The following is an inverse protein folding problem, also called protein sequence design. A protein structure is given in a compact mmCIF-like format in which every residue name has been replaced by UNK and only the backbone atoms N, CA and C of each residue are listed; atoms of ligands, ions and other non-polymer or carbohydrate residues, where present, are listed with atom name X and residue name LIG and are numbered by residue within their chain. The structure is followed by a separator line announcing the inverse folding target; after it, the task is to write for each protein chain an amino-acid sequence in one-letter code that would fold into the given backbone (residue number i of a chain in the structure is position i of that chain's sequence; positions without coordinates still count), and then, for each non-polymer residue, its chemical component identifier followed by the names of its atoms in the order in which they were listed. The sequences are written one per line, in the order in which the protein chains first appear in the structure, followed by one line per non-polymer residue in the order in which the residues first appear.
data_IF_761966821246
#
_entry.id   IF_761966821246
#
_cell.length_a   1.000
_cell.length_b   1.000
_cell.length_c   1.000
_cell.angle_alpha   90.00
_cell.angle_beta   90.00
_cell.angle_gamma   90.00
#
_symmetry.space_group_name_H-M   'P 1'
#
loop_
_entity.id
_entity.type
_entity.pdbx_description
1 polymer ?
#
# COMPACT_ATOMS: atom_id res chain seq x y z
N UNK A 1 -21.00 -24.54 39.81
CA UNK A 1 -19.58 -23.47 40.69
C UNK A 1 -18.68 -24.35 39.54
N UNK A 2 -18.03 -24.87 39.46
CA UNK A 2 -16.79 -25.94 38.70
C UNK A 2 -16.33 -25.70 37.22
N UNK A 3 -17.67 -25.82 36.76
CA UNK A 3 -17.91 -25.69 35.01
C UNK A 3 -17.54 -24.07 35.06
N UNK A 4 -17.89 -23.00 35.69
CA UNK A 4 -18.01 -21.31 36.01
C UNK A 4 -16.63 -21.27 35.57
N UNK A 5 -15.58 -21.36 37.24
CA UNK A 5 -14.55 -21.67 37.19
C UNK A 5 -13.42 -21.79 36.31
N UNK A 6 -13.53 -23.00 35.85
CA UNK A 6 -13.11 -23.45 34.51
C UNK A 6 -13.33 -22.74 33.12
N UNK A 7 -14.38 -22.22 33.13
CA UNK A 7 -14.69 -21.57 31.96
C UNK A 7 -13.79 -20.07 32.17
N UNK A 8 -13.99 -19.27 33.12
CA UNK A 8 -13.01 -18.03 33.42
C UNK A 8 -11.53 -18.39 33.25
N UNK A 9 -11.02 -19.13 33.80
CA UNK A 9 -9.67 -19.78 33.41
C UNK A 9 -8.89 -19.86 31.58
N UNK A 10 -9.74 -20.68 31.16
CA UNK A 10 -9.76 -20.91 29.93
C UNK A 10 -9.36 -19.68 28.92
N UNK A 11 -10.82 -18.78 29.20
CA UNK A 11 -11.08 -17.39 28.44
C UNK A 11 -9.94 -16.05 28.52
N UNK A 12 -9.43 -16.30 30.33
CA UNK A 12 -8.44 -15.14 30.70
C UNK A 12 -7.17 -15.99 29.95
N UNK A 13 -7.15 -17.28 29.90
CA UNK A 13 -5.48 -17.58 28.99
C UNK A 13 -5.38 -17.32 27.92
N UNK A 14 -6.48 -17.71 27.55
CA UNK A 14 -6.83 -16.86 25.43
C UNK A 14 -6.20 -15.33 25.44
N UNK A 15 -6.96 -14.86 26.47
CA UNK A 15 -6.57 -13.51 26.46
C UNK A 15 -5.13 -12.67 27.14
N UNK A 16 -4.64 -13.72 27.94
CA UNK A 16 -3.31 -13.60 28.45
C UNK A 16 -2.48 -13.41 27.18
N UNK A 17 -2.84 -14.81 26.52
CA UNK A 17 -1.48 -15.43 25.55
C UNK A 17 -1.76 -14.24 24.07
N UNK A 18 -2.92 -13.89 23.86
CA UNK A 18 -3.16 -12.61 23.17
C UNK A 18 -2.77 -11.91 23.33
N UNK A 19 -2.87 -11.32 24.76
CA UNK A 19 -1.72 -9.67 24.97
C UNK A 19 -0.28 -9.40 24.99
N UNK A 20 0.17 -10.63 25.25
CA UNK A 20 1.54 -11.19 24.83
C UNK A 20 1.79 -11.11 23.81
N UNK A 21 0.91 -11.38 22.70
CA UNK A 21 1.41 -11.55 21.28
C UNK A 21 2.24 -12.84 20.99
N UNK A 22 1.22 -14.23 21.61
CA UNK A 22 1.20 -15.53 21.25
C UNK A 22 -0.01 -15.71 20.42
N UNK A 23 0.03 -15.51 19.51
CA UNK A 23 -1.27 -15.40 18.55
C UNK A 23 -1.55 -16.81 18.32
N UNK A 24 -0.44 -17.95 17.77
CA UNK A 24 -0.90 -19.00 17.70
C UNK A 24 -1.58 -19.42 18.51
N UNK A 25 -1.25 -19.49 19.68
CA UNK A 25 -1.38 -20.06 21.42
C UNK A 25 -2.71 -19.79 21.10
N UNK A 26 -2.79 -17.96 21.29
CA UNK A 26 -4.30 -17.83 21.82
C UNK A 26 -5.13 -18.10 20.88
N UNK A 27 -4.81 -18.30 19.29
CA UNK A 27 -5.53 -18.58 18.28
C UNK A 27 -6.52 -20.14 18.88
N UNK A 28 -5.78 -21.09 19.03
CA UNK A 28 -5.64 -22.67 19.56
C UNK A 28 -6.98 -22.07 20.87
N UNK A 29 -6.51 -21.76 21.80
CA UNK A 29 -7.13 -21.35 23.03
C UNK A 29 -8.62 -20.87 22.95
N UNK A 30 -8.47 -19.78 22.08
CA UNK A 30 -9.53 -19.22 21.59
C UNK A 30 -10.93 -20.36 20.83
N UNK A 31 -10.03 -21.06 20.12
CA UNK A 31 -11.35 -22.12 19.10
C UNK A 31 -11.47 -23.26 20.33
N UNK A 32 -10.57 -23.95 21.20
CA UNK A 32 -11.18 -24.51 22.27
C UNK A 32 -12.31 -23.70 23.16
N UNK A 33 -12.32 -22.80 23.46
CA UNK A 33 -13.09 -22.11 24.25
C UNK A 33 -14.51 -22.12 23.68
N UNK A 34 -14.59 -21.75 22.04
CA UNK A 34 -15.50 -21.58 21.20
C UNK A 34 -15.78 -23.37 20.91
N UNK A 35 -15.42 -24.01 20.94
CA UNK A 35 -15.55 -25.51 20.81
C UNK A 35 -16.30 -26.23 21.98
N UNK A 36 -16.18 -25.61 23.57
CA UNK A 36 -16.81 -26.18 24.59
C UNK A 36 -17.77 -25.63 25.04
N UNK A 37 -17.71 -24.13 24.52
CA UNK A 37 -18.44 -23.34 25.44
C UNK A 37 -19.31 -22.22 23.95
N UNK A 38 -20.04 -22.65 23.08
CA UNK A 38 -20.51 -22.20 22.20
C UNK A 38 -21.64 -20.89 21.98
N UNK A 39 -21.72 -20.54 23.80
CA UNK A 39 -21.96 -19.36 23.65
C UNK A 39 -21.58 -18.50 23.81
N UNK A 40 -20.30 -18.18 23.68
CA UNK A 40 -18.96 -17.23 24.02
C UNK A 40 -18.63 -17.13 22.08
N UNK A 41 -19.32 -17.29 21.42
CA UNK A 41 -19.13 -17.07 19.91
C UNK A 41 -19.88 -15.68 19.79
N UNK A 42 -21.06 -15.35 20.81
CA UNK A 42 -21.03 -13.78 21.16
C UNK A 42 -20.86 -12.84 21.82
N UNK A 43 -19.87 -13.38 22.15
CA UNK A 43 -18.26 -12.63 22.89
C UNK A 43 -18.17 -12.28 22.37
N UNK A 44 -17.83 -11.00 20.92
CA UNK A 44 -17.49 -10.36 19.55
C UNK A 44 -16.12 -9.52 20.42
N UNK A 45 -15.18 -9.22 21.63
CA UNK A 45 -14.45 -9.03 22.12
C UNK A 45 -12.99 -10.13 21.80
N UNK A 46 -13.57 -11.61 22.63
CA UNK A 46 -13.04 -13.02 22.36
C UNK A 46 -13.39 -13.08 20.85
N UNK A 47 -13.72 -12.55 19.87
CA UNK A 47 -14.14 -12.91 18.53
C UNK A 47 -12.79 -12.12 17.65
N UNK A 48 -12.88 -10.95 17.99
CA UNK A 48 -12.05 -10.41 17.68
C UNK A 48 -10.35 -10.51 17.88
N UNK A 49 -10.08 -10.44 19.32
CA UNK A 49 -8.70 -11.53 19.66
C UNK A 49 -8.69 -12.57 18.75
N UNK A 50 -9.26 -13.35 18.42
CA UNK A 50 -9.31 -14.87 17.88
C UNK A 50 -8.77 -14.48 16.40
N UNK A 51 -9.83 -13.44 15.29
CA UNK A 51 -9.73 -13.06 14.10
C UNK A 51 -8.57 -12.73 13.47
N UNK A 52 -7.96 -11.94 14.78
CA UNK A 52 -6.17 -11.05 14.93
C UNK A 52 -5.72 -11.90 14.64
N UNK A 53 -5.58 -13.21 15.72
CA UNK A 53 -4.78 -14.10 16.10
C UNK A 53 -4.31 -14.79 14.95
N UNK A 54 -6.10 -15.25 14.03
CA UNK A 54 -5.70 -15.83 12.70
C UNK A 54 -5.18 -15.51 11.75
N UNK A 55 -5.28 -14.14 11.92
CA UNK A 55 -4.90 -12.51 10.76
C UNK A 55 -2.88 -12.70 10.72
N UNK A 56 -2.55 -12.71 11.67
CA UNK A 56 -0.97 -12.71 12.27
C UNK A 56 -0.63 -14.15 11.67
N UNK A 57 -1.08 -14.88 11.50
CA UNK A 57 -0.60 -16.20 10.75
C UNK A 57 -0.87 -16.17 8.86
N UNK A 58 -2.02 -15.58 8.75
CA UNK A 58 -2.86 -15.99 7.71
C UNK A 58 -3.60 -15.07 7.43
N UNK A 59 -2.74 -13.87 6.39
CA UNK A 59 -3.96 -12.45 6.69
C UNK A 59 -5.45 -12.86 5.57
N UNK A 60 -5.40 -14.03 4.69
CA UNK A 60 -6.36 -13.83 4.01
C UNK A 60 -7.59 -14.61 5.21
N UNK A 61 -7.56 -15.83 5.64
CA UNK A 61 -8.44 -16.16 6.78
C UNK A 61 -8.43 -15.19 7.77
N UNK A 62 -8.08 -14.61 8.50
CA UNK A 62 -7.89 -13.37 9.40
C UNK A 62 -8.88 -12.65 8.91
N UNK A 63 -8.98 -12.14 7.57
CA UNK A 63 -9.96 -10.83 7.20
C UNK A 63 -11.06 -11.50 6.89
N UNK A 64 -11.20 -12.54 6.53
CA UNK A 64 -12.51 -13.42 6.32
C UNK A 64 -13.11 -13.75 7.84
N UNK A 65 -12.49 -14.26 8.78
CA UNK A 65 -13.52 -13.70 9.86
C UNK A 65 -13.50 -12.66 10.56
N UNK A 66 -12.72 -11.42 10.47
CA UNK A 66 -13.23 -10.00 10.55
C UNK A 66 -14.24 -9.70 9.83
N UNK A 67 -14.46 -9.84 8.54
CA UNK A 67 -15.63 -9.67 7.38
C UNK A 67 -16.80 -10.25 8.19
N UNK A 68 -16.60 -11.40 8.73
CA UNK A 68 -17.83 -12.31 9.54
C UNK A 68 -18.37 -11.47 10.68
N UNK A 69 -16.93 -11.35 11.68
CA UNK A 69 -17.56 -10.60 12.84
C UNK A 69 -17.87 -9.01 12.46
N UNK A 70 -17.90 -8.02 11.49
CA UNK A 70 -18.72 -7.51 10.62
C UNK A 70 -19.86 -7.27 10.73
N UNK A 71 -20.37 -8.44 9.77
CA UNK A 71 -21.47 -8.70 9.57
C UNK A 71 -22.35 -9.77 9.90
N UNK A 72 -22.13 -10.24 11.60
CA UNK A 72 -22.88 -10.63 12.32
C UNK A 72 -23.03 -9.72 13.13
N UNK A 73 -22.61 -8.83 13.63
CA UNK A 73 -22.30 -7.71 14.55
C UNK A 73 -22.69 -6.09 13.93
N UNK A 74 -23.51 -6.12 13.52
CA UNK A 74 -23.36 -4.61 12.41
C UNK A 74 -23.91 -3.71 13.43
N UNK A 75 -23.84 -3.53 14.79
CA UNK A 75 -23.75 -2.92 15.95
C UNK A 75 -23.04 -2.95 16.95
N UNK A 76 -21.35 -3.13 16.49
CA UNK A 76 -20.48 -2.85 16.78
C UNK A 76 -20.07 -1.35 17.65
N UNK A 77 -18.98 -1.74 19.21
CA UNK A 77 -18.37 -0.72 19.78
C UNK A 77 -17.77 -0.06 18.85
N UNK A 78 -17.34 1.22 18.73
CA UNK A 78 -16.47 2.37 18.06
C UNK A 78 -14.97 1.45 18.39
N UNK A 79 -14.80 1.67 19.40
CA UNK A 79 -13.47 1.19 19.61
C UNK A 79 -12.75 -0.15 19.31
N UNK A 80 -14.19 -0.80 18.67
CA UNK A 80 -13.99 -2.59 17.81
C UNK A 80 -13.96 -2.23 16.49
N UNK A 81 -14.80 -1.21 16.14
CA UNK A 81 -15.02 -0.64 14.28
C UNK A 81 -13.58 -0.07 13.85
N UNK A 82 -12.89 0.66 15.10
CA UNK A 82 -11.63 1.41 15.05
C UNK A 82 -10.48 0.27 15.07
N UNK A 83 -10.52 -1.15 15.57
CA UNK A 83 -9.09 -1.63 15.84
C UNK A 83 -9.59 -2.62 14.85
N UNK A 84 -10.53 -3.03 14.33
CA UNK A 84 -10.92 -3.50 12.95
C UNK A 84 -10.51 -2.74 11.67
N UNK A 85 -10.47 -1.78 11.49
CA UNK A 85 -10.28 -0.42 10.40
C UNK A 85 -8.68 -0.48 10.59
N UNK A 86 -8.15 -0.33 11.81
CA UNK A 86 -7.08 -0.70 12.16
C UNK A 86 -5.84 -2.02 11.47
N UNK A 87 -6.76 -3.14 11.57
CA UNK A 87 -6.51 -4.31 10.74
C UNK A 87 -6.59 -4.24 9.47
N UNK A 88 -7.61 -3.41 8.92
CA UNK A 88 -7.60 -2.94 7.46
C UNK A 88 -6.27 -2.60 6.76
N UNK A 89 -6.08 -1.49 7.47
CA UNK A 89 -5.09 -1.03 7.01
C UNK A 89 -4.19 -1.59 7.19
N UNK A 90 -3.92 -1.96 7.67
CA UNK A 90 -2.42 -2.90 7.85
C UNK A 90 -2.53 -3.86 6.67
N UNK A 91 -3.38 -4.46 6.37
CA UNK A 91 -3.05 -5.30 5.39
C UNK A 91 -4.21 -4.93 4.04
N UNK A 92 -4.03 -3.60 3.74
CA UNK A 92 -4.02 -3.00 2.68
C UNK A 92 -5.05 -3.07 1.67
N UNK A 93 -6.54 -3.18 2.85
CA UNK A 93 -7.97 -3.75 2.46
C UNK A 93 -8.61 -2.25 3.10
N UNK A 94 -7.98 -1.03 2.16
CA UNK A 94 -8.38 -0.06 2.84
C UNK A 94 -9.83 0.57 2.28
N UNK A 95 -10.75 -0.46 1.16
CA UNK A 95 -11.95 -0.43 0.58
C UNK A 95 -12.69 -0.97 2.09
N UNK A 96 -12.37 -1.71 2.37
CA UNK A 96 -12.89 -2.26 3.88
C UNK A 96 -13.20 -1.66 4.84
N UNK A 97 -12.22 -0.86 5.28
CA UNK A 97 -11.50 -0.18 6.75
C UNK A 97 -12.79 1.34 6.58
N UNK A 98 -12.81 1.58 4.83
CA UNK A 98 -13.62 3.19 4.31
C UNK A 98 -14.73 2.37 4.81
N UNK A 99 -15.49 1.19 4.54
CA UNK A 99 -16.92 0.73 4.18
C UNK A 99 -17.24 0.66 6.04
N UNK A 100 -16.50 0.63 6.75
CA UNK A 100 -16.47 0.31 8.32
C UNK A 100 -16.74 1.62 9.09
N UNK A 101 -15.77 2.53 8.42
CA UNK A 101 -15.48 4.10 9.36
C UNK A 101 -16.72 5.33 8.73
N UNK A 102 -17.11 4.73 7.17
CA UNK A 102 -18.45 5.59 6.85
C UNK A 102 -18.94 6.42 7.85
N UNK A 103 -19.73 5.08 8.26
CA UNK A 103 -20.76 6.12 9.37
C UNK A 103 -20.77 6.35 10.61
N UNK A 104 -19.30 5.85 11.38
CA UNK A 104 -18.69 6.61 12.26
C UNK A 104 -18.15 7.91 12.39
N UNK A 105 -18.24 8.60 14.08
CA UNK A 105 -17.10 9.31 13.99
C UNK A 105 -16.02 10.01 14.34
N UNK A 106 -15.18 8.45 13.74
CA UNK A 106 -13.81 8.63 13.58
C UNK A 106 -13.22 9.38 11.88
N UNK A 107 -13.61 10.83 11.96
CA UNK A 107 -13.62 11.17 10.46
C UNK A 107 -12.00 11.40 10.30
N UNK A 108 -10.95 11.66 11.52
CA UNK A 108 -9.68 11.80 11.57
C UNK A 108 -8.81 10.17 10.35
N UNK A 109 -9.43 9.04 11.38
CA UNK A 109 -9.05 7.88 10.54
C UNK A 109 -9.21 7.49 9.26
N UNK A 110 -10.45 7.82 9.23
CA UNK A 110 -11.30 7.95 7.40
C UNK A 110 -10.75 8.80 6.46
N UNK A 111 -10.65 9.77 6.90
CA UNK A 111 -9.83 11.11 6.13
C UNK A 111 -8.06 10.16 5.49
N UNK A 112 -7.51 9.96 7.00
CA UNK A 112 -6.29 9.14 6.85
C UNK A 112 -6.53 8.11 5.93
N UNK A 113 -7.41 7.21 6.25
CA UNK A 113 -7.75 5.24 4.94
C UNK A 113 -7.98 6.55 3.49
N UNK A 114 -8.53 7.25 3.50
CA UNK A 114 -9.02 7.96 2.31
C UNK A 114 -7.51 8.05 1.72
N UNK A 115 -6.59 9.00 2.96
CA UNK A 115 -5.15 9.25 1.82
C UNK A 115 -4.20 7.89 1.35
N UNK A 116 -4.40 7.05 1.79
CA UNK A 116 -3.27 6.08 1.65
C UNK A 116 -4.22 5.18 0.67
N UNK A 117 -5.40 5.21 0.34
CA UNK A 117 -6.08 4.28 -0.59
C UNK A 117 -6.06 5.29 -2.09
N UNK A 118 -5.71 6.51 -2.01
CA UNK A 118 -5.44 7.64 -3.06
C UNK A 118 -6.22 8.58 -3.65
N UNK A 119 -7.47 8.73 -2.63
CA UNK A 119 -8.74 9.40 -3.07
C UNK A 119 -9.01 10.37 -1.99
N UNK A 120 -7.33 11.56 -3.35
CA UNK A 120 -7.21 12.79 -2.03
C UNK A 120 -8.12 13.50 -1.89
N UNK A 121 -9.36 13.79 -3.11
CA UNK A 121 -10.77 14.59 -2.85
C UNK A 121 -11.49 13.95 -1.57
N UNK A 122 -11.47 12.68 -1.23
CA UNK A 122 -12.78 12.16 -0.28
C UNK A 122 -11.79 12.65 0.84
N UNK A 123 -10.34 12.36 0.96
CA UNK A 123 -9.52 12.77 2.34
C UNK A 123 -9.76 14.24 2.40
N UNK A 124 -9.77 15.14 1.28
CA UNK A 124 -9.84 16.38 1.66
C UNK A 124 -10.98 16.82 2.42
N UNK A 125 -12.05 16.21 1.72
CA UNK A 125 -13.56 16.74 1.99
C UNK A 125 -13.90 16.59 3.50
N UNK A 126 -13.19 15.14 3.77
CA UNK A 126 -13.24 14.69 5.41
C UNK A 126 -12.92 15.45 6.18
N UNK A 127 -11.46 15.86 5.88
CA UNK A 127 -10.63 16.63 6.64
C UNK A 127 -11.55 18.06 7.03
N UNK A 128 -12.14 18.32 6.05
CA UNK A 128 -13.02 19.91 6.33
C UNK A 128 -13.86 19.43 6.93
N UNK A 129 -14.57 18.66 6.54
CA UNK A 129 -15.72 18.21 7.44
C UNK A 129 -15.65 18.02 9.06
N UNK A 130 -14.47 17.96 9.61
CA UNK A 130 -13.86 17.62 10.55
C UNK A 130 -13.47 19.01 11.46
N UNK A 131 -12.91 19.88 10.16
CA UNK A 131 -12.34 21.32 10.77
C UNK A 131 -10.81 21.07 10.89
N UNK A 132 -10.11 20.23 10.41
CA UNK A 132 -8.90 20.04 10.22
C UNK A 132 -8.31 20.50 8.87
N UNK A 133 -8.14 22.16 8.50
CA UNK A 133 -8.26 22.64 7.76
C UNK A 133 -6.20 22.77 7.28
N UNK A 134 -5.52 22.05 8.45
CA UNK A 134 -4.13 22.24 7.83
C UNK A 134 -3.78 21.11 6.82
N UNK A 135 -4.44 19.83 7.30
CA UNK A 135 -4.31 18.73 6.44
C UNK A 135 -4.63 19.05 5.04
N UNK A 136 -6.35 19.24 5.18
CA UNK A 136 -6.90 19.68 3.67
C UNK A 136 -6.04 20.86 2.69
N UNK A 137 -5.03 21.75 3.43
CA UNK A 137 -4.49 22.37 2.91
C UNK A 137 -3.33 22.20 2.05
N UNK A 138 -2.69 20.83 3.02
CA UNK A 138 -1.63 20.11 2.65
C UNK A 138 -1.74 19.18 1.25
N UNK A 139 -3.02 18.69 1.22
CA UNK A 139 -3.58 17.99 0.22
C UNK A 139 -3.32 18.68 -0.95
N UNK A 140 -4.33 20.05 -1.12
CA UNK A 140 -4.61 20.94 -1.68
C UNK A 140 -2.80 21.16 -2.28
N UNK A 141 -2.24 21.42 -1.52
CA UNK A 141 -0.43 21.86 -1.90
C UNK A 141 0.08 20.33 -2.86
N UNK A 142 -0.19 19.46 -2.53
CA UNK A 142 0.27 18.36 -2.83
C UNK A 142 -0.58 18.13 -4.55
N UNK A 143 -1.42 18.32 -4.28
CA UNK A 143 -2.56 18.31 -5.76
C UNK A 143 -2.38 19.25 -6.96
N UNK A 144 -2.16 20.36 -6.22
CA UNK A 144 -1.49 21.88 -7.42
C UNK A 144 0.19 21.70 -7.78
N UNK A 145 1.30 20.36 -7.02
CA UNK A 145 2.34 20.44 -7.08
C UNK A 145 2.52 19.78 -8.48
N UNK A 146 3.81 19.96 -9.59
CA UNK A 146 3.68 19.74 -10.98
C UNK A 146 3.95 18.15 -10.67
N UNK A 147 3.35 17.44 -11.57
CA UNK A 147 3.84 15.91 -11.81
C UNK A 147 4.65 15.92 -12.77
N UNK A 148 5.64 14.74 -13.18
CA UNK A 148 6.13 14.45 -14.08
C UNK A 148 5.57 14.09 -15.23
N UNK A 149 5.77 14.35 -16.32
CA UNK A 149 4.38 14.11 -17.54
C UNK A 149 5.06 12.61 -18.00
N UNK A 150 4.75 11.53 -18.18
CA UNK A 150 4.87 10.38 -19.13
C UNK A 150 4.88 10.69 -20.62
N UNK A 151 4.14 11.26 -20.94
CA UNK A 151 4.25 11.52 -22.45
C UNK A 151 5.50 12.67 -22.41
N UNK A 152 5.70 13.88 -21.64
CA UNK A 152 6.92 14.47 -22.09
C UNK A 152 8.23 13.62 -21.73
N UNK A 153 8.64 12.70 -21.38
CA UNK A 153 8.94 12.03 -20.84
C UNK A 153 9.52 11.03 -22.28
N UNK A 154 8.04 10.33 -22.37
CA UNK A 154 8.64 9.11 -23.70
C UNK A 154 9.04 10.45 -24.86
N UNK A 155 8.43 11.54 -24.92
CA UNK A 155 8.70 12.57 -26.03
C UNK A 155 10.51 12.45 -26.21
N UNK A 156 10.75 13.45 -24.93
CA UNK A 156 12.13 13.79 -24.97
C UNK A 156 12.89 12.38 -25.46
N UNK A 157 12.94 11.22 -25.18
CA UNK A 157 13.50 10.17 -25.14
C UNK A 157 13.30 9.41 -26.41
N UNK A 158 12.87 9.96 -27.50
CA UNK A 158 12.16 9.77 -28.68
C UNK A 158 13.26 10.52 -29.56
N UNK A 159 13.58 11.62 -29.37
CA UNK A 159 14.43 12.58 -29.62
C UNK A 159 15.71 12.33 -29.65
N UNK A 160 16.07 12.16 -28.09
CA UNK A 160 17.49 11.91 -27.51
C UNK A 160 17.00 10.48 -26.31
N UNK A 161 17.97 9.62 -27.17
CA UNK A 161 17.87 8.45 -25.68
C UNK A 161 18.26 8.61 -24.45
N UNK A 162 17.88 8.49 -23.37
CA UNK A 162 18.13 9.01 -21.82
C UNK A 162 17.71 9.95 -21.43
N UNK A 163 16.87 10.71 -22.29
CA UNK A 163 17.03 12.00 -21.90
C UNK A 163 15.14 12.49 -21.19
N UNK A 164 14.62 11.41 -21.47
CA UNK A 164 13.12 11.52 -20.25
C UNK A 164 13.20 10.44 -19.24
N UNK A 165 14.51 10.04 -19.26
CA UNK A 165 14.91 9.04 -17.62
C UNK A 165 15.60 10.48 -17.05
N UNK A 166 16.40 11.60 -17.62
CA UNK A 166 16.84 12.47 -17.02
C UNK A 166 16.12 13.66 -16.53
N UNK A 167 14.96 13.68 -16.86
CA UNK A 167 13.62 14.27 -16.96
C UNK A 167 12.96 14.22 -15.93
N UNK A 168 12.81 12.62 -15.42
CA UNK A 168 12.18 12.30 -14.66
C UNK A 168 13.00 11.64 -13.37
N UNK A 169 14.19 12.48 -13.34
CA UNK A 169 15.15 12.96 -11.86
C UNK A 169 16.24 11.18 -12.38
N UNK A 170 16.46 10.83 -13.30
CA UNK A 170 17.22 9.36 -13.14
C UNK A 170 18.41 9.40 -14.19
N UNK A 171 19.22 10.45 -13.89
CA UNK A 171 20.68 11.03 -15.24
C UNK A 171 21.68 9.49 -14.95
N UNK A 172 21.25 8.67 -14.11
CA UNK A 172 22.44 6.91 -14.12
C UNK A 172 21.56 6.72 -15.00
N UNK A 173 20.49 6.12 -14.83
CA UNK A 173 19.83 5.37 -15.90
C UNK A 173 19.65 6.17 -17.44
N UNK A 174 19.81 7.61 -17.31
CA UNK A 174 19.23 8.15 -18.42
C UNK A 174 20.72 8.31 -19.10
N UNK A 175 22.20 8.13 -18.41
CA UNK A 175 23.46 8.37 -19.01
C UNK A 175 23.65 6.69 -19.64
N UNK A 176 23.27 5.76 -19.18
CA UNK A 176 23.33 4.57 -19.46
C UNK A 176 22.86 4.03 -20.98
N UNK A 177 21.40 4.47 -20.61
CA UNK A 177 20.58 4.14 -22.34
C UNK A 177 21.25 5.02 -22.88
N UNK A 178 21.68 6.59 -22.78
CA UNK A 178 22.58 7.52 -24.16
C UNK A 178 23.66 6.52 -24.60
N UNK A 179 24.28 6.27 -23.82
CA UNK A 179 25.88 4.98 -24.13
C UNK A 179 25.66 4.20 -25.00
N UNK A 180 24.37 3.19 -24.30
CA UNK A 180 23.83 1.85 -25.38
C UNK A 180 23.51 2.21 -26.61
N UNK A 181 22.35 3.46 -26.75
CA UNK A 181 21.86 3.67 -28.17
C UNK A 181 23.48 3.99 -28.71
N UNK A 182 24.39 5.13 -28.25
CA UNK A 182 25.45 5.72 -29.23
C UNK A 182 26.42 4.19 -29.91
N UNK A 183 26.39 3.39 -28.47
CA UNK A 183 26.97 2.35 -28.75
C UNK A 183 26.51 1.30 -30.03
N UNK A 184 25.60 1.13 -30.05
CA UNK A 184 24.86 0.80 -31.24
C UNK A 184 24.44 1.15 -32.59
N UNK A 185 24.42 2.71 -32.31
CA UNK A 185 24.47 3.34 -33.09
C UNK A 185 26.15 3.32 -34.25
N UNK A 186 26.72 3.67 -32.79
CA UNK A 186 28.51 3.15 -33.78
C UNK A 186 28.57 1.87 -34.56
N UNK A 187 28.21 0.56 -34.24
CA UNK A 187 28.07 -0.61 -34.55
C UNK A 187 27.64 -0.69 -35.73
N UNK A 188 26.03 -0.18 -35.66
CA UNK A 188 25.42 -0.22 -37.05
C UNK A 188 26.05 1.19 -38.42
N UNK A 189 26.95 1.73 -38.13
CA UNK A 189 27.24 2.69 -38.90
C UNK A 189 28.36 2.26 -39.74
N UNK A 190 29.50 1.56 -38.12
CA UNK A 190 30.49 1.00 -39.19
C UNK A 190 30.57 -0.60 -39.51
N UNK A 191 29.35 -1.41 -39.53
CA UNK A 191 28.87 -2.27 -40.23
C UNK A 191 28.59 -2.11 -42.09
N UNK A 192 27.77 -1.06 -41.91
CA UNK A 192 27.02 -0.11 -42.63
C UNK A 192 28.31 0.21 -43.48
N UNK A 193 29.17 1.15 -43.15
CA UNK A 193 30.46 1.65 -43.96
C UNK A 193 30.94 0.22 -44.68
N UNK A 194 31.39 -0.62 -44.10
CA UNK A 194 31.87 -1.98 -44.44
C UNK A 194 31.07 -3.18 -45.79
N UNK A 195 30.16 -2.78 -46.37
CA UNK A 195 28.90 -2.71 -47.01
C UNK A 195 28.38 -4.32 -46.74
N UNK A 196 28.39 -4.45 -45.01
CA UNK A 196 27.97 -5.91 -44.93
C UNK A 196 26.51 -5.78 -44.58
N UNK A 197 25.77 -5.89 -45.35
CA UNK A 197 24.29 -5.64 -45.15
C UNK A 197 23.49 -6.76 -44.13
N UNK A 198 23.48 -7.79 -44.29
CA UNK A 198 23.73 -8.92 -43.50
C UNK A 198 23.46 -8.68 -41.99
N UNK A 199 25.22 -8.11 -41.73
CA UNK A 199 25.51 -7.72 -40.23
C UNK A 199 24.61 -6.96 -40.29
N UNK A 200 24.68 -5.45 -40.55
CA UNK A 200 24.10 -4.51 -40.53
C UNK A 200 22.66 -4.48 -40.12
N UNK A 201 22.31 -5.23 -40.66
CA UNK A 201 20.14 -5.67 -40.79
C UNK A 201 20.11 -6.18 -38.71
N UNK A 202 21.86 -7.51 -38.58
CA UNK A 202 21.34 -8.18 -37.23
C UNK A 202 21.14 -7.05 -36.13
N UNK A 203 22.37 -6.34 -36.42
CA UNK A 203 22.61 -4.86 -35.36
C UNK A 203 22.09 -4.11 -35.38
N UNK A 204 20.89 -3.50 -36.16
CA UNK A 204 19.57 -2.83 -35.95
C UNK A 204 18.68 -3.37 -35.66
N UNK A 205 18.29 -5.06 -35.73
CA UNK A 205 17.44 -5.42 -35.16
C UNK A 205 17.25 -6.15 -33.63
N UNK A 206 18.45 -6.39 -33.60
CA UNK A 206 18.95 -7.09 -31.66
C UNK A 206 19.28 -5.85 -31.18
N UNK A 207 20.77 -4.82 -31.37
CA UNK A 207 20.85 -3.73 -30.91
C UNK A 207 20.08 -2.85 -31.13
N UNK A 208 19.99 -1.94 -31.89
CA UNK A 208 20.03 -0.30 -32.20
C UNK A 208 18.31 -0.61 -32.05
N UNK A 209 17.38 -1.18 -32.48
CA UNK A 209 16.00 -1.06 -32.39
C UNK A 209 15.73 -1.56 -30.96
N UNK A 210 16.25 -2.58 -29.88
CA UNK A 210 16.14 -3.13 -28.61
C UNK A 210 16.17 -2.01 -27.64
N UNK A 211 17.56 -1.40 -28.05
CA UNK A 211 17.80 -0.21 -26.75
C UNK A 211 17.13 1.10 -27.14
N UNK A 212 16.62 1.50 -28.41
CA UNK A 212 15.79 2.80 -28.61
C UNK A 212 14.81 2.43 -27.89
N UNK A 213 14.17 1.68 -27.85
CA UNK A 213 12.44 1.06 -27.96
C UNK A 213 12.74 0.92 -26.24
N UNK A 214 13.79 0.19 -26.03
CA UNK A 214 14.10 0.39 -24.37
C UNK A 214 14.38 1.43 -23.47
N UNK A 215 14.71 2.43 -24.12
CA UNK A 215 14.46 3.86 -23.84
C UNK A 215 13.35 4.67 -23.55
N UNK A 216 12.59 4.38 -24.75
CA UNK A 216 11.52 5.24 -24.27
C UNK A 216 10.49 4.90 -23.61
N UNK A 217 10.68 3.27 -23.82
CA UNK A 217 9.73 2.81 -22.13
C UNK A 217 10.83 3.11 -20.97
N UNK A 218 11.62 2.69 -20.69
CA UNK A 218 12.27 3.37 -19.38
C UNK A 218 11.98 4.68 -18.85
N UNK A 219 11.94 5.02 -19.65
CA UNK A 219 11.68 7.14 -19.78
C UNK A 219 9.89 7.03 -19.26
N UNK A 220 9.27 6.21 -20.07
CA UNK A 220 7.88 6.86 -19.71
C UNK A 220 8.28 5.70 -17.96
N UNK A 221 8.54 4.62 -17.78
CA UNK A 221 8.35 4.43 -16.51
C UNK A 221 9.02 5.01 -15.21
N UNK A 222 10.44 5.79 -15.53
CA UNK A 222 10.98 6.82 -14.68
C UNK A 222 9.89 7.69 -14.34
N UNK A 223 9.48 8.23 -15.29
CA UNK A 223 8.31 9.26 -14.62
C UNK A 223 7.22 8.85 -13.70
N UNK A 224 6.74 7.42 -13.70
CA UNK A 224 5.46 6.90 -13.24
C UNK A 224 6.15 6.76 -11.53
N UNK A 225 7.68 5.95 -11.70
CA UNK A 225 8.25 5.52 -10.51
C UNK A 225 8.59 7.30 -9.67
N UNK A 226 8.67 8.06 -10.57
CA UNK A 226 9.20 9.71 -9.53
C UNK A 226 7.98 10.21 -8.92
N UNK A 227 6.71 9.97 -9.58
CA UNK A 227 6.14 10.55 -9.12
C UNK A 227 5.05 9.39 -8.47
N UNK A 228 5.06 8.47 -7.85
CA UNK A 228 5.05 7.73 -7.17
C UNK A 228 5.78 7.58 -5.66
N UNK A 229 7.13 7.61 -6.27
CA UNK A 229 8.50 7.78 -5.04
C UNK A 229 8.17 9.43 -4.59
N UNK A 230 7.89 10.47 -4.67
CA UNK A 230 7.30 12.19 -4.37
C UNK A 230 6.02 11.66 -3.76
N UNK A 231 4.86 10.83 -4.45
CA UNK A 231 3.73 10.53 -3.50
C UNK A 231 3.64 9.82 -1.39
N UNK A 232 4.57 8.88 -1.92
CA UNK A 232 4.95 8.15 -0.65
C UNK A 232 6.06 9.23 0.22
N UNK A 233 7.08 9.85 -0.04
CA UNK A 233 7.54 10.33 0.63
C UNK A 233 6.76 11.52 0.86
N UNK A 234 5.68 12.68 0.74
CA UNK A 234 4.64 13.03 0.74
C UNK A 234 3.65 12.56 2.19
N UNK A 235 3.04 11.10 1.85
CA UNK A 235 2.26 10.99 2.53
C UNK A 235 3.14 10.38 3.91
N UNK A 236 4.55 9.92 3.61
CA UNK A 236 5.16 9.27 5.26
C UNK A 236 5.28 10.54 5.63
N UNK A 237 5.60 11.83 5.50
CA UNK A 237 5.73 12.99 6.13
C UNK A 237 4.29 13.21 6.95
N UNK A 238 3.08 12.96 6.26
CA UNK A 238 2.14 13.60 6.57
C UNK A 238 1.83 12.39 7.96
N UNK A 239 1.70 11.27 7.66
CA UNK A 239 1.49 10.30 8.40
C UNK A 239 2.46 10.62 9.84
N UNK A 240 3.69 10.44 9.41
CA UNK A 240 4.38 11.06 10.42
C UNK A 240 4.43 12.24 11.39
N UNK A 241 3.88 13.14 10.74
CA UNK A 241 3.65 14.30 11.69
C UNK A 241 2.13 14.73 12.29
N UNK A 242 1.27 13.99 11.63
CA UNK A 242 -0.30 14.24 11.89
C UNK A 242 -0.98 12.52 12.48
N UNK A 243 -0.28 11.68 12.41
CA UNK A 243 -0.45 10.44 12.50
C UNK A 243 0.68 9.61 13.45
N UNK A 244 1.46 10.05 13.77
CA UNK A 244 2.30 9.60 15.09
C UNK A 244 1.98 8.15 15.51
N UNK A 245 0.72 8.49 16.49
CA UNK A 245 0.09 7.18 17.21
C UNK A 245 0.02 6.23 16.56
N UNK A 246 -0.73 6.12 15.23
CA UNK A 246 -0.83 5.31 14.00
C UNK A 246 0.54 4.13 13.82
N UNK A 247 1.28 4.77 14.14
CA UNK A 247 2.42 4.22 13.68
C UNK A 247 3.42 3.17 14.85
N UNK A 248 2.68 4.00 15.90
CA UNK A 248 3.82 3.49 17.50
C UNK A 248 3.41 2.32 17.89
N UNK A 249 1.92 1.60 17.64
CA UNK A 249 2.25 0.61 17.76
C UNK A 249 3.09 -0.84 17.22
N UNK A 250 4.12 -1.19 17.47
CA UNK A 250 4.59 -2.41 17.04
C UNK A 250 3.51 -3.55 16.91
N UNK A 251 3.84 -4.14 15.22
CA UNK A 251 3.43 -5.05 14.70
C UNK A 251 3.42 -6.64 15.48
#
# INVERSE_FOLDING_TARGET
MLIILMLCSQLTLADSLYARGYYEEARLEYLRVFVFYPQLRQNVEARLHYAVSILKKDASKGISELNKLVNEFPQLPINMRREIAEQYINTKRYYLAISLLRDTEERDLLGLVYLLDGQFSNARATFLEDGNIEIADLIDEYLQSPKRSERTAVLLSLFLPGAGEVYAGNSVLGLRDFLMNLGSGYLFYNVLRQQKYVDATLVFLFLLNRFYLGSIHNAQKSAIEHNEKRRREWLERIVHKHFADFNTKPH
#
